data_IF_453603131844
#
_entry.id   IF_453603131844
#
_cell.length_a   1.000
_cell.length_b   1.000
_cell.length_c   1.000
_cell.angle_alpha   90.00
_cell.angle_beta   90.00
_cell.angle_gamma   90.00
#
_symmetry.space_group_name_H-M   'P 1'
#
loop_
_entity.id
_entity.type
_entity.pdbx_description
1 polymer ?
#
# COMPACT_ATOMS: atom_id res chain seq x y z
N UNK A 1 -43.55 -25.04 27.55
CA UNK A 1 -43.26 -26.14 27.38
C UNK A 1 -41.08 -25.58 27.10
N UNK A 2 -40.40 -26.34 27.50
CA UNK A 2 -39.23 -25.88 27.54
C UNK A 2 -38.44 -26.49 26.52
N UNK A 3 -37.55 -25.55 25.70
CA UNK A 3 -36.45 -26.21 25.02
C UNK A 3 -34.98 -25.74 25.90
N UNK A 4 -34.31 -27.06 26.17
CA UNK A 4 -33.11 -27.52 26.58
C UNK A 4 -31.64 -26.72 25.84
N UNK A 5 -30.49 -26.42 26.84
CA UNK A 5 -29.46 -26.33 26.78
C UNK A 5 -28.77 -26.73 25.72
N UNK A 6 -28.18 -25.66 25.01
CA UNK A 6 -26.72 -26.45 24.84
C UNK A 6 -25.65 -25.80 25.03
N UNK A 7 -25.19 -26.28 25.85
CA UNK A 7 -23.46 -25.44 26.39
C UNK A 7 -22.45 -25.73 25.37
N UNK A 8 -21.86 -24.48 24.57
CA UNK A 8 -20.18 -24.80 23.81
C UNK A 8 -19.67 -23.96 24.34
N UNK A 9 -19.01 -24.87 25.13
CA UNK A 9 -17.81 -23.89 25.80
C UNK A 9 -16.50 -23.59 24.40
N UNK A 10 -16.63 -22.12 24.03
CA UNK A 10 -15.59 -21.99 23.61
C UNK A 10 -14.54 -21.62 24.06
N UNK A 11 -13.08 -22.27 23.50
CA UNK A 11 -12.18 -22.27 24.36
C UNK A 11 -11.06 -21.18 23.93
N UNK A 12 -10.51 -20.48 25.24
CA UNK A 12 -9.30 -19.20 25.01
C UNK A 12 -9.23 -19.05 23.84
N UNK A 13 -9.28 -17.49 23.37
CA UNK A 13 -7.76 -16.78 22.51
C UNK A 13 -6.65 -16.74 23.69
N UNK A 14 -5.56 -17.38 23.65
CA UNK A 14 -4.43 -17.04 23.86
C UNK A 14 -3.62 -15.87 24.06
N UNK A 15 -3.71 -14.53 25.03
CA UNK A 15 -3.36 -13.50 25.51
C UNK A 15 -1.99 -13.37 24.65
N UNK A 16 -1.73 -12.89 23.75
CA UNK A 16 -0.21 -12.72 23.12
C UNK A 16 0.58 -11.99 24.50
N UNK A 17 2.02 -12.51 24.46
CA UNK A 17 2.79 -11.83 25.61
C UNK A 17 3.32 -10.36 25.29
N UNK A 18 3.75 -9.68 25.89
CA UNK A 18 3.82 -8.47 26.20
C UNK A 18 5.12 -7.96 24.78
N UNK A 19 6.25 -9.16 24.74
CA UNK A 19 7.53 -9.19 23.40
C UNK A 19 7.09 -9.41 22.32
N UNK A 20 5.71 -9.47 22.08
CA UNK A 20 5.00 -10.11 20.67
C UNK A 20 4.81 -8.55 19.50
N UNK A 21 5.52 -7.28 20.29
CA UNK A 21 5.62 -6.27 19.51
C UNK A 21 6.97 -6.11 18.64
N UNK A 22 8.12 -6.49 18.75
CA UNK A 22 9.09 -6.77 17.85
C UNK A 22 9.19 -7.57 17.35
N UNK A 23 8.72 -8.44 16.37
CA UNK A 23 8.78 -9.34 15.76
C UNK A 23 9.04 -9.07 13.88
N UNK A 24 9.20 -7.84 13.72
CA UNK A 24 9.40 -7.51 12.09
C UNK A 24 11.06 -6.94 11.94
N UNK A 25 12.05 -7.18 13.35
CA UNK A 25 13.32 -7.22 12.59
C UNK A 25 14.51 -8.35 12.56
N UNK A 26 13.54 -10.13 12.00
CA UNK A 26 14.44 -10.89 11.68
C UNK A 26 14.51 -10.80 10.06
N UNK A 27 15.86 -11.48 9.16
CA UNK A 27 15.16 -11.75 8.01
C UNK A 27 15.58 -13.26 8.32
N UNK A 28 14.40 -14.01 8.22
CA UNK A 28 14.38 -15.60 8.35
C UNK A 28 15.01 -15.89 6.93
N UNK A 29 16.26 -16.46 7.00
CA UNK A 29 17.44 -17.00 6.18
C UNK A 29 16.54 -18.61 6.07
N UNK A 30 15.78 -19.29 4.82
CA UNK A 30 15.27 -20.20 4.55
C UNK A 30 16.69 -21.05 4.16
N UNK A 31 16.79 -22.03 4.64
CA UNK A 31 17.49 -22.87 4.70
C UNK A 31 17.56 -24.11 3.50
N UNK A 32 18.64 -24.05 2.55
CA UNK A 32 19.03 -24.71 1.32
C UNK A 32 18.82 -25.74 1.64
N UNK A 33 17.88 -26.76 1.35
CA UNK A 33 17.90 -28.17 1.18
C UNK A 33 18.67 -28.90 0.34
N UNK A 34 20.34 -29.24 0.79
CA UNK A 34 20.74 -30.29 0.05
C UNK A 34 20.32 -31.40 -0.06
N UNK A 35 20.14 -31.63 -1.22
CA UNK A 35 19.49 -33.36 -1.47
C UNK A 35 21.00 -34.22 -1.21
N UNK A 36 21.57 -35.27 -0.47
CA UNK A 36 22.25 -36.06 -0.69
C UNK A 36 21.88 -37.32 -1.66
N UNK A 37 22.57 -37.47 -2.80
CA UNK A 37 22.69 -38.26 -3.65
C UNK A 37 23.81 -39.49 -3.21
N UNK A 38 23.29 -40.43 -3.00
CA UNK A 38 24.55 -41.40 -2.61
C UNK A 38 25.03 -41.87 -4.19
N UNK A 39 26.70 -42.32 -4.20
CA UNK A 39 27.53 -43.00 -5.17
C UNK A 39 27.15 -44.45 -5.27
N UNK A 40 27.00 -45.14 -6.16
CA UNK A 40 27.43 -46.46 -6.17
C UNK A 40 28.55 -46.71 -6.88
N UNK A 41 29.57 -47.12 -6.53
CA UNK A 41 30.57 -47.67 -7.01
C UNK A 41 31.03 -48.83 -8.07
N UNK A 42 32.09 -48.60 -9.01
CA UNK A 42 32.39 -49.87 -9.71
C UNK A 42 32.82 -49.41 -10.96
N UNK A 43 33.99 -50.19 -11.38
CA UNK A 43 34.47 -50.41 -12.86
C UNK A 43 35.19 -49.06 -13.63
N UNK A 44 36.70 -49.85 -13.81
CA UNK A 44 37.91 -49.21 -14.56
C UNK A 44 37.31 -49.51 -15.85
N UNK A 45 37.40 -48.55 -17.03
CA UNK A 45 38.39 -49.07 -18.21
C UNK A 45 38.63 -48.08 -18.89
N UNK A 46 39.82 -47.87 -19.44
CA UNK A 46 40.71 -47.55 -19.97
C UNK A 46 40.44 -46.95 -21.13
N UNK A 47 40.76 -45.45 -21.62
CA UNK A 47 40.49 -45.04 -22.91
C UNK A 47 41.25 -43.61 -22.66
N UNK A 48 42.42 -43.20 -23.71
CA UNK A 48 43.06 -41.24 -23.95
C UNK A 48 42.10 -41.42 -24.74
N UNK A 49 41.63 -40.12 -24.36
CA UNK A 49 41.27 -39.32 -26.03
C UNK A 49 41.36 -37.63 -25.06
N UNK A 50 42.00 -37.04 -25.32
CA UNK A 50 42.31 -35.72 -25.24
C UNK A 50 41.67 -34.78 -25.96
N UNK A 51 40.37 -34.13 -25.09
CA UNK A 51 39.88 -32.76 -25.68
C UNK A 51 39.72 -31.89 -24.98
N UNK A 52 39.93 -30.54 -25.49
CA UNK A 52 40.22 -29.65 -24.98
C UNK A 52 39.25 -28.84 -23.89
N UNK A 53 39.75 -28.16 -22.90
CA UNK A 53 39.00 -27.70 -22.18
C UNK A 53 38.38 -26.31 -22.45
N UNK A 54 36.89 -26.34 -22.39
CA UNK A 54 36.23 -25.31 -22.55
C UNK A 54 35.62 -24.63 -21.47
N UNK A 55 36.01 -23.29 -21.10
CA UNK A 55 35.20 -22.65 -20.06
C UNK A 55 33.86 -22.88 -19.70
N UNK A 56 33.58 -23.27 -18.76
CA UNK A 56 31.92 -23.57 -18.49
C UNK A 56 31.79 -22.74 -17.47
N UNK A 57 30.64 -21.52 -17.97
CA UNK A 57 30.86 -20.40 -17.46
C UNK A 57 29.60 -19.19 -17.60
N UNK A 58 29.81 -18.74 -18.83
CA UNK A 58 29.11 -17.52 -19.11
C UNK A 58 28.20 -17.59 -20.61
N UNK A 59 27.74 -18.36 -20.88
CA UNK A 59 26.81 -18.68 -22.18
C UNK A 59 25.51 -19.22 -22.34
N UNK A 60 25.16 -19.99 -21.11
CA UNK A 60 23.66 -20.30 -21.28
C UNK A 60 22.73 -19.25 -20.96
N UNK A 61 23.31 -17.95 -19.94
CA UNK A 61 22.18 -16.78 -19.75
C UNK A 61 21.93 -15.98 -21.28
N UNK A 62 23.06 -15.92 -22.06
CA UNK A 62 22.89 -15.24 -23.78
C UNK A 62 22.50 -15.46 -24.48
N UNK A 63 22.45 -17.25 -24.67
CA UNK A 63 21.90 -17.63 -25.54
C UNK A 63 20.40 -17.63 -25.43
N UNK A 64 19.57 -18.06 -24.36
CA UNK A 64 18.38 -18.50 -23.96
C UNK A 64 17.93 -17.12 -23.89
N UNK A 65 18.69 -16.21 -23.75
CA UNK A 65 17.46 -14.02 -23.87
C UNK A 65 17.95 -14.39 -25.33
N UNK A 66 18.96 -14.53 -26.16
CA UNK A 66 18.96 -14.08 -27.77
C UNK A 66 17.87 -14.80 -28.41
N UNK A 67 17.44 -16.37 -27.83
CA UNK A 67 16.87 -17.11 -28.79
C UNK A 67 15.00 -16.39 -28.28
N UNK A 68 14.96 -16.40 -27.11
CA UNK A 68 13.40 -15.82 -26.79
C UNK A 68 13.58 -14.31 -27.55
N UNK A 69 14.45 -13.59 -27.80
CA UNK A 69 14.75 -12.72 -28.43
C UNK A 69 14.27 -12.43 -30.11
N UNK A 70 15.01 -13.49 -30.75
CA UNK A 70 14.30 -14.23 -32.30
C UNK A 70 13.20 -14.77 -32.53
N UNK A 71 12.26 -15.05 -31.32
CA UNK A 71 11.05 -15.84 -31.35
C UNK A 71 9.58 -14.81 -31.52
N UNK A 72 10.03 -13.69 -30.70
CA UNK A 72 9.20 -12.33 -31.36
C UNK A 72 8.76 -12.04 -32.18
N UNK A 73 7.68 -12.35 -33.35
CA UNK A 73 7.12 -11.29 -34.28
C UNK A 73 7.59 -9.81 -34.37
N UNK A 74 8.13 -9.30 -35.12
CA UNK A 74 8.38 -7.77 -35.27
C UNK A 74 6.44 -7.52 -35.36
N UNK A 75 6.09 -7.16 -34.16
CA UNK A 75 4.74 -6.37 -33.64
C UNK A 75 5.19 -4.65 -33.74
N UNK A 76 4.90 -4.03 -34.61
CA UNK A 76 5.05 -2.77 -34.82
C UNK A 76 4.24 -1.96 -33.29
N UNK A 77 4.60 -1.19 -32.29
CA UNK A 77 4.20 -0.52 -31.71
C UNK A 77 2.74 0.30 -31.57
N UNK A 78 2.33 0.72 -32.98
CA UNK A 78 1.23 1.74 -33.72
C UNK A 78 0.63 0.27 -33.69
N UNK A 79 0.86 -0.84 -34.40
CA UNK A 79 -0.16 -1.85 -34.24
C UNK A 79 -0.99 -1.99 -32.69
N UNK A 80 -0.30 -2.51 -32.13
CA UNK A 80 -0.37 -2.13 -30.78
C UNK A 80 -1.29 -1.23 -29.81
N UNK A 81 -0.92 -0.03 -30.26
CA UNK A 81 -2.03 1.13 -30.07
C UNK A 81 -3.25 1.31 -30.64
N UNK A 82 -3.25 0.67 -31.92
CA UNK A 82 -4.69 0.46 -32.72
C UNK A 82 -5.27 -0.16 -31.90
N UNK A 83 -4.89 -1.51 -31.70
CA UNK A 83 -5.70 -2.45 -31.05
C UNK A 83 -6.18 -1.92 -29.76
N UNK A 84 -4.92 -1.81 -28.79
CA UNK A 84 -5.83 -1.01 -27.55
C UNK A 84 -6.59 -0.66 -27.57
N UNK A 85 -6.73 0.69 -28.31
CA UNK A 85 -8.21 1.96 -28.31
C UNK A 85 -9.23 1.60 -28.78
N UNK A 86 -9.10 0.38 -29.97
CA UNK A 86 -10.12 -0.77 -30.47
C UNK A 86 -10.71 -1.36 -29.67
N UNK A 87 -10.28 -2.01 -28.92
CA UNK A 87 -10.49 -2.96 -27.50
C UNK A 87 -10.78 -2.39 -26.92
N UNK A 88 -10.47 -1.15 -25.76
CA UNK A 88 -10.90 -0.39 -24.94
C UNK A 88 -12.30 0.58 -25.37
N UNK A 89 -12.55 1.27 -26.65
CA UNK A 89 -13.47 1.56 -27.42
C UNK A 89 -14.26 0.79 -27.55
N UNK A 90 -14.19 -0.82 -27.82
CA UNK A 90 -15.44 -1.90 -28.51
C UNK A 90 -15.87 -1.28 -29.91
N UNK A 91 -14.90 -0.44 -30.62
CA UNK A 91 -15.20 0.08 -31.47
C UNK A 91 -14.63 0.56 -32.54
N UNK A 92 -14.41 0.07 -33.77
CA UNK A 92 -13.11 0.57 -34.55
C UNK A 92 -13.02 1.84 -35.17
N UNK A 93 -14.64 2.35 -35.30
CA UNK A 93 -14.73 3.70 -35.77
C UNK A 93 -14.93 4.73 -35.20
N UNK A 94 -14.87 4.50 -33.38
CA UNK A 94 -14.72 5.07 -32.03
C UNK A 94 -12.72 5.23 -32.12
N UNK A 95 -12.10 4.06 -32.01
CA UNK A 95 -10.75 4.29 -31.98
C UNK A 95 -9.57 4.97 -33.17
N UNK A 96 -10.44 5.06 -34.42
CA UNK A 96 -10.59 5.64 -35.53
C UNK A 96 -9.99 7.44 -35.42
N UNK A 97 -11.51 7.54 -34.57
CA UNK A 97 -11.61 8.99 -34.55
C UNK A 97 -10.24 9.81 -33.27
N UNK A 98 -10.57 8.46 -32.43
CA UNK A 98 -9.32 9.26 -32.12
C UNK A 98 -7.79 8.96 -32.18
N UNK A 99 -7.45 7.77 -32.74
CA UNK A 99 -5.95 8.04 -33.58
C UNK A 99 -5.99 8.89 -34.74
N UNK A 100 -7.04 9.35 -34.90
CA UNK A 100 -6.60 10.52 -36.51
C UNK A 100 -6.58 9.58 -37.78
N UNK A 101 -7.08 8.41 -37.20
CA UNK A 101 -7.09 7.25 -38.32
C UNK A 101 -8.39 7.02 -39.30
N UNK A 102 -8.59 6.31 -40.53
CA UNK A 102 -9.56 5.50 -41.09
C UNK A 102 -9.92 4.30 -40.20
N UNK A 103 -11.28 4.36 -40.41
CA UNK A 103 -12.07 2.79 -39.66
C UNK A 103 -11.13 1.55 -40.64
N UNK A 104 -11.08 1.43 -41.72
CA UNK A 104 -10.06 1.17 -42.10
C UNK A 104 -8.60 0.94 -41.93
N UNK A 105 -8.40 1.79 -41.77
CA UNK A 105 -6.83 1.65 -41.14
C UNK A 105 -6.50 1.10 -40.17
N UNK A 106 -7.29 1.16 -38.95
CA UNK A 106 -7.57 0.57 -38.14
C UNK A 106 -7.64 -1.16 -38.27
N UNK A 107 -9.21 -1.55 -38.76
CA UNK A 107 -9.08 -2.58 -38.87
C UNK A 107 -7.92 -3.14 -39.73
N UNK A 108 -7.02 -3.03 -40.82
CA UNK A 108 -5.88 -3.52 -41.56
C UNK A 108 -4.98 -3.54 -40.25
N UNK A 109 -4.72 -2.48 -39.62
CA UNK A 109 -3.68 -2.72 -38.02
C UNK A 109 -4.09 -4.16 -37.15
N UNK A 110 -5.08 -4.07 -36.99
CA UNK A 110 -5.84 -5.19 -36.23
C UNK A 110 -5.63 -6.65 -37.11
N UNK A 111 -6.23 -6.40 -38.15
CA UNK A 111 -5.75 -8.05 -38.86
C UNK A 111 -4.05 -8.28 -38.64
N UNK A 112 -3.48 -7.10 -38.70
CA UNK A 112 -2.10 -7.56 -39.05
C UNK A 112 -1.43 -8.39 -37.84
N UNK A 113 -2.19 -7.57 -37.07
CA UNK A 113 -1.31 -7.48 -35.35
C UNK A 113 -1.77 -9.42 -35.12
N UNK A 114 -3.12 -9.57 -35.18
CA UNK A 114 -3.67 -11.25 -35.33
C UNK A 114 -2.89 -11.95 -35.72
N UNK A 115 -2.35 -11.50 -37.49
CA UNK A 115 -1.52 -12.87 -38.12
C UNK A 115 -0.32 -12.45 -37.51
N UNK A 116 0.00 -11.26 -37.14
CA UNK A 116 1.62 -11.63 -36.56
C UNK A 116 1.66 -12.34 -35.01
N UNK A 117 0.34 -12.45 -34.33
CA UNK A 117 0.00 -13.33 -33.08
C UNK A 117 0.07 -14.68 -33.42
N UNK A 118 -0.78 -14.85 -34.65
CA UNK A 118 -1.44 -16.37 -34.67
C UNK A 118 -2.73 -16.69 -34.19
N UNK A 119 -3.45 -15.58 -33.53
CA UNK A 119 -4.59 -15.64 -33.33
C UNK A 119 -5.29 -14.35 -33.48
N UNK A 120 -6.99 -14.80 -32.91
CA UNK A 120 -8.38 -13.88 -32.90
C UNK A 120 -8.27 -12.60 -32.05
N UNK A 121 -8.18 -11.44 -32.00
CA UNK A 121 -8.57 -10.72 -31.15
C UNK A 121 -9.65 -10.44 -30.54
N UNK A 122 -10.48 -10.32 -31.87
CA UNK A 122 -12.00 -9.46 -32.05
C UNK A 122 -12.97 -11.05 -32.37
N UNK A 123 -13.39 -10.67 -32.02
CA UNK A 123 -15.15 -11.29 -32.42
C UNK A 123 -16.36 -10.48 -32.42
N UNK A 124 -16.70 -11.02 -33.90
CA UNK A 124 -18.42 -10.46 -34.10
C UNK A 124 -19.93 -11.03 -33.41
N UNK A 125 -19.76 -10.35 -32.42
CA UNK A 125 -21.33 -10.33 -31.57
C UNK A 125 -22.67 -9.78 -32.71
N UNK A 126 -23.06 -10.62 -33.60
CA UNK A 126 -23.99 -9.93 -34.38
C UNK A 126 -23.54 -8.18 -34.80
N UNK A 127 -23.91 -7.17 -34.65
CA UNK A 127 -23.75 -5.80 -35.60
C UNK A 127 -22.36 -5.50 -34.27
N UNK A 128 -22.45 -5.90 -33.21
CA UNK A 128 -20.90 -5.70 -32.24
C UNK A 128 -19.67 -6.02 -32.27
N UNK A 129 -18.49 -5.52 -31.72
CA UNK A 129 -17.18 -6.25 -31.71
C UNK A 129 -17.18 -6.36 -30.55
N UNK A 130 -16.88 -7.12 -30.29
CA UNK A 130 -16.69 -8.17 -28.83
C UNK A 130 -14.94 -8.45 -29.10
N UNK A 131 -14.70 -8.49 -28.22
CA UNK A 131 -12.62 -9.43 -27.61
C UNK A 131 -12.69 -10.69 -27.34
N UNK A 132 -11.77 -11.43 -27.84
CA UNK A 132 -11.64 -13.03 -27.29
C UNK A 132 -10.98 -13.06 -26.02
N UNK A 133 -11.12 -13.89 -25.32
CA UNK A 133 -10.14 -14.23 -24.03
C UNK A 133 -8.64 -14.00 -24.42
N UNK A 134 -8.69 -14.14 -25.63
CA UNK A 134 -6.93 -14.05 -25.70
C UNK A 134 -7.13 -12.29 -25.95
N UNK A 135 -8.07 -11.42 -26.87
CA UNK A 135 -8.18 -10.15 -26.73
C UNK A 135 -8.27 -9.44 -25.22
N UNK A 136 -8.38 -9.96 -24.29
CA UNK A 136 -8.58 -9.33 -23.05
C UNK A 136 -7.69 -9.55 -22.48
N UNK A 137 -7.05 -10.68 -22.50
CA UNK A 137 -5.64 -10.90 -21.57
C UNK A 137 -4.77 -9.91 -22.71
N UNK A 138 -4.50 -9.71 -23.54
CA UNK A 138 -3.62 -8.74 -24.31
C UNK A 138 -3.72 -7.39 -23.71
N UNK A 139 -5.30 -6.88 -23.73
CA UNK A 139 -5.86 -5.75 -23.04
C UNK A 139 -4.89 -4.86 -22.24
N UNK A 140 -5.30 -6.20 -20.91
CA UNK A 140 -4.97 -6.00 -19.33
C UNK A 140 -3.30 -5.52 -19.68
N UNK A 141 -2.64 -6.45 -20.17
CA UNK A 141 -0.96 -6.40 -20.64
C UNK A 141 -0.63 -5.11 -21.09
N UNK A 142 -0.93 -4.98 -22.42
CA UNK A 142 -0.53 -3.85 -23.37
C UNK A 142 -1.18 -2.29 -22.49
N UNK A 143 -2.40 -2.52 -22.23
CA UNK A 143 -2.94 -0.97 -21.15
C UNK A 143 -1.67 -0.65 -20.09
N UNK A 144 -1.29 -1.83 -19.18
CA UNK A 144 -0.64 -1.39 -18.26
C UNK A 144 1.05 -1.05 -18.93
N UNK A 145 1.26 -1.37 -20.20
CA UNK A 145 2.22 -0.68 -20.94
C UNK A 145 2.18 0.40 -21.19
N UNK A 146 1.63 0.33 -21.55
CA UNK A 146 1.21 1.84 -22.19
C UNK A 146 1.01 2.79 -21.00
N UNK A 147 0.92 2.76 -20.08
CA UNK A 147 0.76 3.20 -18.45
C UNK A 147 1.77 3.60 -18.08
N UNK A 148 2.56 2.60 -18.32
CA UNK A 148 4.11 2.63 -17.88
C UNK A 148 5.13 3.29 -18.57
N UNK A 149 4.42 3.42 -19.80
CA UNK A 149 5.49 4.10 -20.88
C UNK A 149 5.05 5.63 -20.87
N UNK A 150 3.74 5.89 -20.28
CA UNK A 150 3.41 7.35 -20.46
C UNK A 150 3.69 7.83 -19.30
N UNK A 151 4.11 6.97 -17.52
CA UNK A 151 4.75 7.48 -16.51
C UNK A 151 6.45 7.86 -17.34
N UNK A 152 6.64 7.26 -18.20
CA UNK A 152 8.51 7.39 -18.46
C UNK A 152 8.80 8.20 -19.16
N UNK A 153 7.52 9.04 -20.26
CA UNK A 153 7.73 10.33 -20.74
C UNK A 153 7.21 11.44 -19.48
N UNK A 154 6.43 11.41 -18.50
CA UNK A 154 6.33 12.24 -17.24
C UNK A 154 7.66 12.49 -16.62
N UNK A 155 8.31 11.54 -16.40
CA UNK A 155 9.67 11.57 -15.87
C UNK A 155 10.60 12.61 -16.74
N UNK A 156 10.52 12.41 -17.38
CA UNK A 156 11.34 13.14 -18.71
C UNK A 156 10.73 14.53 -19.05
N UNK A 157 9.39 14.85 -19.27
CA UNK A 157 8.72 15.88 -19.81
C UNK A 157 8.70 17.11 -18.45
N UNK A 158 9.78 17.78 -18.41
CA UNK A 158 10.53 19.09 -17.87
C UNK A 158 9.04 20.18 -17.36
N UNK A 159 8.06 20.19 -18.61
CA UNK A 159 6.93 20.89 -18.47
C UNK A 159 5.43 20.21 -17.87
N UNK A 160 5.27 18.83 -17.17
CA UNK A 160 4.23 18.19 -16.97
C UNK A 160 4.22 18.97 -15.29
N UNK A 161 3.15 18.92 -15.03
CA UNK A 161 2.30 19.33 -13.73
C UNK A 161 3.35 18.13 -13.29
N UNK A 162 3.82 18.29 -11.31
CA UNK A 162 4.52 16.46 -11.13
C UNK A 162 3.35 16.28 -10.07
N UNK A 163 2.42 15.31 -10.88
CA UNK A 163 1.57 14.82 -9.83
C UNK A 163 2.06 13.55 -8.76
N UNK A 164 1.60 13.51 -7.66
CA UNK A 164 1.63 12.54 -6.51
C UNK A 164 0.23 11.87 -6.41
N UNK A 165 -0.11 10.79 -6.75
CA UNK A 165 -1.32 10.20 -6.64
C UNK A 165 -0.70 9.22 -4.99
N UNK A 166 -1.45 9.77 -3.98
CA UNK A 166 -1.67 9.55 -2.47
C UNK A 166 -2.72 8.82 -2.19
N UNK A 167 -2.77 7.44 -1.95
CA UNK A 167 -3.59 6.90 -0.75
C UNK A 167 -3.27 6.98 0.78
N UNK A 168 -4.18 7.03 1.71
CA UNK A 168 -4.11 7.34 2.54
C UNK A 168 -5.13 6.99 4.16
N UNK A 169 -4.53 6.37 5.30
CA UNK A 169 -5.47 6.10 6.24
C UNK A 169 -6.33 7.79 6.57
N UNK A 170 -7.31 6.96 6.71
CA UNK A 170 -8.79 8.71 6.47
C UNK A 170 -8.08 9.80 7.84
N UNK A 171 -8.21 8.99 9.00
CA UNK A 171 -8.13 9.49 10.40
C UNK A 171 -7.02 10.53 10.15
N UNK A 172 -5.46 9.83 9.48
CA UNK A 172 -4.35 11.01 9.23
C UNK A 172 -4.35 11.90 7.80
N UNK A 173 -5.56 11.94 6.83
CA UNK A 173 -5.36 12.67 6.60
C UNK A 173 -5.67 13.58 6.17
N UNK A 174 -7.09 13.45 7.37
CA UNK A 174 -8.23 14.23 7.47
C UNK A 174 -7.49 15.41 8.72
N UNK A 175 -6.88 14.27 9.89
CA UNK A 175 -6.05 15.54 11.41
C UNK A 175 -5.04 15.99 11.00
N UNK A 176 -3.85 15.03 10.47
CA UNK A 176 -2.90 15.47 10.64
C UNK A 176 -2.19 16.16 8.84
N UNK A 177 -2.89 15.12 7.77
CA UNK A 177 -2.02 15.57 6.61
C UNK A 177 -2.49 16.91 5.94
N UNK A 178 -3.87 16.64 5.96
CA UNK A 178 -4.61 17.75 4.97
C UNK A 178 -4.30 19.39 5.47
N UNK A 179 -4.24 19.27 6.88
CA UNK A 179 -4.18 20.79 7.45
C UNK A 179 -2.81 21.34 7.17
N UNK A 180 -1.52 20.94 7.10
CA UNK A 180 -0.46 20.96 6.72
C UNK A 180 0.11 20.92 4.93
N UNK A 181 -1.09 20.56 3.67
CA UNK A 181 -0.65 20.48 2.72
C UNK A 181 -0.31 21.80 2.16
N UNK A 182 -1.18 22.98 2.73
CA UNK A 182 -0.96 24.12 2.36
C UNK A 182 0.61 24.82 2.55
N UNK A 183 1.34 24.50 3.71
CA UNK A 183 2.59 24.29 3.76
C UNK A 183 3.55 23.55 2.43
N UNK A 184 3.52 22.44 2.66
CA UNK A 184 3.63 21.69 1.40
C UNK A 184 3.91 22.05 0.09
N UNK A 185 2.28 22.80 -0.47
CA UNK A 185 2.12 23.76 -1.56
C UNK A 185 2.87 25.22 -1.77
N UNK A 186 3.31 26.26 -0.38
CA UNK A 186 3.88 27.12 -0.55
C UNK A 186 5.61 26.98 -0.76
N UNK A 187 5.90 25.83 -0.54
CA UNK A 187 7.47 25.18 -0.40
C UNK A 187 7.35 24.26 -2.18
N UNK A 188 6.90 24.00 -2.37
CA UNK A 188 6.85 23.32 -3.62
C UNK A 188 5.43 23.46 -5.10
N UNK A 189 5.72 24.73 -4.98
CA UNK A 189 4.28 24.95 -6.34
C UNK A 189 4.23 24.37 -7.61
N UNK A 190 5.40 23.08 -8.02
CA UNK A 190 5.31 22.81 -9.02
C UNK A 190 4.52 21.36 -8.97
N UNK A 191 4.34 21.09 -7.30
CA UNK A 191 3.79 19.93 -7.16
C UNK A 191 2.18 19.82 -7.09
N UNK A 192 1.50 18.51 -7.60
CA UNK A 192 0.22 18.36 -7.41
C UNK A 192 -0.18 17.24 -7.01
N UNK A 193 -1.28 17.08 -5.90
CA UNK A 193 -1.20 15.77 -5.06
C UNK A 193 -3.04 15.61 -5.34
N UNK A 194 -2.72 14.42 -5.53
CA UNK A 194 -4.33 13.43 -5.72
C UNK A 194 -4.15 12.84 -4.05
N UNK A 195 -5.00 13.00 -3.37
CA UNK A 195 -5.50 12.51 -2.55
C UNK A 195 -6.31 11.64 -2.30
N UNK A 196 -6.51 10.27 -2.09
CA UNK A 196 -8.26 9.49 -2.01
C UNK A 196 -7.78 8.38 -0.59
N UNK A 197 -8.46 8.62 0.27
CA UNK A 197 -7.97 8.19 1.49
C UNK A 197 -9.20 6.80 1.66
N UNK A 198 -8.97 6.25 2.08
CA UNK A 198 -9.17 4.74 2.34
C UNK A 198 -8.68 3.82 3.60
N UNK A 199 -9.41 2.51 4.13
CA UNK A 199 -8.59 1.92 4.89
C UNK A 199 -8.21 0.43 4.36
N UNK A 200 -8.28 -0.22 2.90
CA UNK A 200 -7.75 -0.88 1.92
C UNK A 200 -6.21 -0.66 2.07
N UNK A 201 -5.52 -1.49 1.84
CA UNK A 201 -3.89 -0.84 1.08
C UNK A 201 -3.99 -0.59 -0.31
N UNK A 202 -3.34 0.27 -0.42
CA UNK A 202 -3.13 0.77 -2.09
C UNK A 202 -2.68 -0.81 -2.90
N UNK A 203 -3.06 -0.78 -3.98
CA UNK A 203 -2.88 -2.47 -4.42
C UNK A 203 -1.77 -1.66 -5.75
N UNK A 204 -0.87 -1.16 -5.85
CA UNK A 204 0.61 -0.66 -6.42
C UNK A 204 0.44 -1.32 -8.16
N UNK A 205 -0.40 -2.48 -8.19
CA UNK A 205 -0.78 -3.69 -9.51
C UNK A 205 -1.12 -2.70 -10.75
N UNK A 206 -2.03 -1.54 -10.12
CA UNK A 206 -2.77 -0.83 -11.03
C UNK A 206 -2.50 0.38 -11.26
N UNK A 207 -1.80 1.20 -10.71
CA UNK A 207 -1.02 2.10 -11.12
C UNK A 207 -1.89 4.00 -10.86
N UNK A 208 -2.75 3.66 -9.98
CA UNK A 208 -3.72 4.42 -9.04
C UNK A 208 -3.17 5.18 -7.81
N UNK A 209 -1.66 4.78 -7.21
CA UNK A 209 -1.31 5.26 -6.27
C UNK A 209 0.20 5.36 -6.62
N UNK A 210 1.08 6.15 -6.20
CA UNK A 210 2.48 6.28 -6.50
C UNK A 210 2.75 5.79 -5.03
N UNK A 211 1.99 6.07 -3.74
CA UNK A 211 2.56 6.08 -2.58
C UNK A 211 0.98 5.52 -1.59
N UNK A 212 1.36 4.93 -0.44
CA UNK A 212 0.27 5.06 0.40
C UNK A 212 0.64 5.09 1.83
N UNK A 213 -0.24 5.87 3.03
CA UNK A 213 -0.03 5.93 4.47
C UNK A 213 -0.74 5.31 4.66
N UNK A 214 -0.42 4.12 5.36
CA UNK A 214 -1.13 3.08 5.93
C UNK A 214 -0.85 3.00 7.35
N UNK A 215 -1.86 2.50 8.32
CA UNK A 215 -1.87 2.51 9.61
C UNK A 215 -1.91 0.52 9.95
N UNK A 216 -0.65 0.46 10.69
CA UNK A 216 -0.07 -0.44 11.32
C UNK A 216 0.59 -1.49 10.37
N UNK A 217 0.88 -2.50 10.47
CA UNK A 217 2.13 -3.28 10.32
C UNK A 217 1.93 -2.90 8.52
N UNK A 218 3.20 -2.51 7.71
CA UNK A 218 2.95 -2.58 6.27
C UNK A 218 2.67 -3.78 5.75
N UNK A 219 2.18 -4.44 4.87
CA UNK A 219 1.95 -5.38 3.77
C UNK A 219 2.32 -5.57 2.61
N UNK A 220 3.03 -6.55 1.80
CA UNK A 220 3.58 -6.77 0.26
C UNK A 220 4.70 -6.88 0.13
N UNK A 221 4.74 -7.26 -0.86
CA UNK A 221 6.59 -7.34 -1.34
C UNK A 221 7.08 -6.27 -2.34
N UNK A 222 8.07 -5.86 -2.05
CA UNK A 222 9.32 -4.93 -3.05
C UNK A 222 8.66 -3.67 -2.63
N UNK A 223 8.33 -3.75 -1.65
CA UNK A 223 7.75 -2.01 -0.90
C UNK A 223 8.76 -1.55 -0.38
N UNK A 224 9.34 0.11 -0.15
CA UNK A 224 9.79 0.43 0.31
C UNK A 224 9.21 0.90 1.50
N UNK A 225 9.57 0.91 3.00
CA UNK A 225 8.69 1.22 4.01
C UNK A 225 9.28 2.62 4.84
N UNK A 226 8.80 3.41 4.79
CA UNK A 226 9.43 4.69 5.66
C UNK A 226 8.21 4.39 6.82
N UNK A 227 8.74 4.75 8.12
CA UNK A 227 7.98 4.66 9.54
C UNK A 227 8.06 6.29 9.73
N UNK A 228 6.84 6.52 10.04
CA UNK A 228 6.31 8.31 10.39
C UNK A 228 6.66 8.50 11.67
N UNK A 229 7.11 7.79 12.47
CA UNK A 229 7.91 8.52 13.79
C UNK A 229 6.83 7.72 15.16
N UNK A 230 7.24 7.77 15.87
CA UNK A 230 5.99 6.99 17.12
C UNK A 230 5.26 8.21 17.36
N UNK A 231 4.16 7.61 18.05
CA UNK A 231 2.77 8.15 18.43
C UNK A 231 3.05 7.62 19.33
N UNK A 232 1.92 8.84 20.81
CA UNK A 232 1.64 8.20 21.91
C UNK A 232 0.59 8.12 21.94
N UNK A 233 -0.42 7.20 22.84
CA UNK A 233 -1.84 6.86 22.32
C UNK A 233 -1.71 7.11 24.13
N UNK A 234 -2.99 7.96 24.61
CA UNK A 234 -3.31 8.68 25.88
C UNK A 234 -4.79 9.09 25.97
N UNK A 235 -5.33 8.88 26.69
CA UNK A 235 -6.47 9.49 27.42
C UNK A 235 -7.06 11.02 26.88
N UNK A 236 -7.21 11.23 25.73
CA UNK A 236 -8.35 12.79 25.49
C UNK A 236 -9.63 13.24 25.76
N UNK A 237 -9.29 14.08 26.84
CA UNK A 237 -11.00 14.70 26.62
C UNK A 237 -11.42 16.45 26.24
N UNK A 238 -12.43 17.15 26.81
CA UNK A 238 -12.86 18.54 27.04
C UNK A 238 -12.31 18.95 28.18
N UNK A 239 -11.52 20.47 28.19
CA UNK A 239 -10.89 20.58 29.46
C UNK A 239 -11.52 20.66 30.68
N UNK A 240 -12.94 20.33 30.64
CA UNK A 240 -14.12 20.56 31.63
C UNK A 240 -14.28 19.41 32.24
N UNK A 241 -13.78 17.89 31.17
CA UNK A 241 -14.06 16.55 31.71
C UNK A 241 -12.66 16.38 32.32
N UNK A 242 -11.38 17.37 31.96
CA UNK A 242 -9.91 16.98 32.33
C UNK A 242 -10.37 17.32 33.58
N UNK A 243 -10.67 18.22 34.21
CA UNK A 243 -10.87 18.90 35.63
C UNK A 243 -11.06 17.40 36.84
N UNK A 244 -11.55 16.88 36.17
CA UNK A 244 -12.28 15.13 37.54
C UNK A 244 -11.64 14.57 37.28
N UNK A 245 -10.27 14.44 35.88
CA UNK A 245 -9.16 13.12 35.91
C UNK A 245 -7.97 13.38 36.59
N UNK A 246 -7.53 12.80 37.47
CA UNK A 246 -6.77 12.74 38.15
C UNK A 246 -5.38 11.83 38.54
N UNK A 247 -6.28 10.72 38.73
CA UNK A 247 -5.73 9.10 38.16
C UNK A 247 -6.36 8.79 37.00
N UNK A 248 -5.85 7.18 36.61
CA UNK A 248 -6.02 6.15 36.02
C UNK A 248 -7.40 5.51 36.21
N UNK A 249 -7.75 5.19 37.05
CA UNK A 249 -9.15 4.83 37.80
C UNK A 249 -10.10 5.93 38.02
N UNK A 250 -10.09 7.27 37.68
CA UNK A 250 -11.31 7.94 37.75
C UNK A 250 -11.68 8.17 36.13
N UNK A 251 -11.12 7.45 35.46
CA UNK A 251 -11.82 7.09 33.83
C UNK A 251 -13.11 5.62 33.97
N UNK A 252 -12.94 5.19 35.07
CA UNK A 252 -14.31 4.34 35.23
C UNK A 252 -15.50 5.20 35.65
N UNK A 253 -15.51 6.71 36.09
CA UNK A 253 -16.51 7.52 35.94
C UNK A 253 -16.79 8.42 34.90
N UNK A 254 -16.32 7.82 33.77
CA UNK A 254 -16.58 8.24 32.87
C UNK A 254 -17.12 7.88 31.22
N UNK A 255 -17.72 8.47 30.96
CA UNK A 255 -18.14 7.54 28.88
C UNK A 255 -16.26 7.07 28.50
N UNK A 256 -16.41 6.40 27.71
CA UNK A 256 -15.18 5.63 26.99
C UNK A 256 -15.60 5.75 26.10
N UNK A 257 -14.73 6.31 24.56
CA UNK A 257 -15.24 6.55 23.33
C UNK A 257 -14.11 5.57 23.06
N UNK A 258 -15.01 4.14 21.89
CA UNK A 258 -14.00 3.32 21.71
C UNK A 258 -13.75 3.38 19.86
N UNK A 259 -12.46 3.34 20.15
CA UNK A 259 -11.86 3.63 18.15
C UNK A 259 -11.88 1.84 17.99
N UNK A 260 -12.78 1.32 17.13
CA UNK A 260 -12.70 -0.13 16.65
C UNK A 260 -11.53 -0.44 16.16
N UNK A 261 -10.94 0.41 15.09
CA UNK A 261 -9.81 -0.37 13.77
C UNK A 261 -8.61 0.59 14.81
N UNK A 262 -8.18 0.58 15.83
CA UNK A 262 -6.85 0.85 16.63
C UNK A 262 -6.32 -0.51 17.07
N UNK A 263 -4.76 -0.44 16.91
CA UNK A 263 -3.99 -1.60 17.47
C UNK A 263 -3.89 -1.13 18.90
N UNK A 264 -3.41 0.04 19.32
CA UNK A 264 -3.93 0.52 20.85
C UNK A 264 -5.27 1.03 21.41
N UNK A 265 -6.13 -0.04 22.28
CA UNK A 265 -7.97 -0.20 23.18
C UNK A 265 -7.35 -0.16 24.38
N UNK A 266 -8.41 0.45 24.62
CA UNK A 266 -8.64 0.69 26.41
C UNK A 266 -8.54 -0.71 27.20
N UNK A 267 -8.19 -1.67 26.99
CA UNK A 267 -8.14 -2.88 27.70
C UNK A 267 -6.93 -3.20 27.64
N UNK A 268 -5.94 -2.95 26.77
CA UNK A 268 -4.12 -2.79 27.05
C UNK A 268 -4.19 -1.92 27.70
N UNK A 269 -4.84 -0.24 27.61
CA UNK A 269 -4.53 0.59 28.29
C UNK A 269 -4.54 0.38 29.71
N UNK A 270 -5.34 -0.29 30.19
CA UNK A 270 -6.05 -0.77 31.48
C UNK A 270 -4.89 -1.43 32.08
N UNK A 271 -4.84 -2.59 31.19
CA UNK A 271 -3.72 -3.64 31.52
C UNK A 271 -2.43 -3.17 31.53
N UNK A 272 -1.85 -1.94 31.03
CA UNK A 272 -0.64 -1.11 31.58
C UNK A 272 -0.30 -0.45 32.54
N UNK A 273 -1.90 -0.15 32.89
CA UNK A 273 -1.95 0.91 34.06
C UNK A 273 -2.53 0.07 35.42
N UNK A 274 -2.27 -1.06 35.48
CA UNK A 274 -3.13 -2.52 36.81
C UNK A 274 -4.18 -1.90 36.98
N UNK A 275 -5.24 -1.45 35.95
CA UNK A 275 -6.48 -1.52 36.12
C UNK A 275 -7.27 -2.28 35.84
N UNK A 276 -8.62 -3.04 36.41
CA UNK A 276 -9.27 -4.19 35.55
C UNK A 276 -10.07 -3.53 34.26
N UNK A 277 -10.47 -4.25 33.61
CA UNK A 277 -10.98 -4.09 31.92
C UNK A 277 -12.30 -3.06 32.76
N UNK A 278 -12.27 -1.98 32.00
CA UNK A 278 -13.44 -1.06 32.04
C UNK A 278 -14.81 -1.88 31.40
N UNK A 279 -15.74 -2.07 31.91
CA UNK A 279 -17.08 -1.92 30.81
C UNK A 279 -17.34 -1.05 29.57
N UNK A 280 -16.90 -1.38 28.45
CA UNK A 280 -17.33 -0.35 26.80
C UNK A 280 -18.53 -0.27 26.75
N UNK A 281 -19.31 0.53 27.82
CA UNK A 281 -20.23 1.04 27.34
C UNK A 281 -20.55 1.90 26.88
N UNK A 282 -21.01 3.19 25.75
CA UNK A 282 -20.77 3.73 25.08
C UNK A 282 -20.31 4.21 23.71
N UNK A 283 -19.97 5.00 23.43
CA UNK A 283 -20.02 5.63 21.81
C UNK A 283 -18.55 4.44 21.41
N UNK A 284 -19.29 4.15 19.77
CA UNK A 284 -17.85 3.55 19.19
C UNK A 284 -18.09 4.03 17.86
N UNK A 285 -16.64 4.14 17.44
CA UNK A 285 -16.50 4.59 16.35
C UNK A 285 -15.48 3.30 15.59
N UNK A 286 -15.20 3.58 13.83
CA UNK A 286 -14.64 2.93 13.08
C UNK A 286 -13.64 4.01 12.80
N UNK A 287 -13.57 5.29 12.85
CA UNK A 287 -12.56 6.28 12.61
C UNK A 287 -11.89 7.38 14.14
N UNK A 288 -10.38 7.21 14.11
CA UNK A 288 -9.87 8.15 15.05
C UNK A 288 -10.65 9.54 15.14
N UNK A 289 -10.76 10.53 13.66
CA UNK A 289 -11.23 11.52 13.64
C UNK A 289 -12.39 11.75 14.63
N UNK A 290 -13.56 10.79 14.09
CA UNK A 290 -14.56 10.66 14.57
C UNK A 290 -14.73 10.91 16.39
N UNK A 291 -13.52 9.87 16.79
CA UNK A 291 -13.69 9.75 18.50
C UNK A 291 -13.27 11.23 18.79
N UNK A 292 -11.89 11.39 17.94
CA UNK A 292 -11.41 13.01 18.62
C UNK A 292 -12.09 13.95 18.51
N UNK A 293 -13.47 14.41 17.30
CA UNK A 293 -14.22 14.95 17.17
C UNK A 293 -15.22 15.19 18.66
N UNK A 294 -15.72 13.46 19.26
CA UNK A 294 -16.89 13.69 19.43
C UNK A 294 -15.85 13.92 21.31
N UNK A 295 -14.75 13.72 21.71
CA UNK A 295 -13.71 13.76 22.81
C UNK A 295 -14.05 15.47 23.10
N UNK A 296 -13.70 16.04 21.85
CA UNK A 296 -13.73 17.41 21.89
C UNK A 296 -14.91 18.38 22.29
N UNK A 297 -15.94 17.61 22.30
CA UNK A 297 -17.32 17.84 22.29
C UNK A 297 -18.00 17.62 23.51
N UNK A 298 -17.06 16.72 23.76
CA UNK A 298 -17.50 16.64 25.28
C UNK A 298 -18.63 15.28 25.65
N UNK A 299 -18.28 14.42 24.99
CA UNK A 299 -19.31 13.27 24.65
C UNK A 299 -18.54 12.00 25.53
N UNK A 300 -17.12 11.96 25.72
CA UNK A 300 -16.42 10.78 26.27
C UNK A 300 -15.13 11.16 26.79
N UNK A 301 -14.59 10.36 26.93
CA UNK A 301 -13.21 10.78 27.13
C UNK A 301 -12.45 9.23 25.70
N UNK A 302 -11.77 10.29 24.73
CA UNK A 302 -11.23 9.09 23.58
C UNK A 302 -10.05 8.46 24.13
N UNK A 303 -9.83 7.02 23.62
CA UNK A 303 -8.01 6.72 24.05
C UNK A 303 -7.23 7.21 22.43
N UNK A 304 -6.47 8.21 22.35
CA UNK A 304 -5.95 8.52 20.91
C UNK A 304 -4.66 8.81 20.64
N UNK A 305 -4.10 9.07 19.75
CA UNK A 305 -2.92 9.22 19.70
C UNK A 305 -2.98 11.33 19.24
N UNK A 306 -1.79 11.38 20.19
CA UNK A 306 -0.91 13.03 20.37
C UNK A 306 -1.48 13.16 19.12
N UNK A 307 -0.47 12.54 17.64
CA UNK A 307 -0.04 13.11 16.54
C UNK A 307 -1.52 13.71 15.97
N UNK A 308 -2.50 12.69 15.93
CA UNK A 308 -3.90 12.62 15.36
C UNK A 308 -4.40 13.63 15.62
N UNK A 309 -4.60 13.91 17.15
CA UNK A 309 -5.30 15.29 17.84
C UNK A 309 -4.36 16.71 18.14
N UNK A 310 -3.52 16.42 17.24
CA UNK A 310 -2.34 17.66 17.28
C UNK A 310 -3.28 19.33 17.40
N UNK A 311 -4.16 19.46 16.56
CA UNK A 311 -5.05 20.74 16.47
C UNK A 311 -5.74 20.98 17.41
N UNK A 312 -6.65 19.71 17.88
CA UNK A 312 -7.36 19.93 19.05
C UNK A 312 -6.63 19.76 20.24
N UNK A 313 -5.25 19.57 20.66
CA UNK A 313 -4.44 19.42 21.79
C UNK A 313 -3.65 21.41 21.75
N UNK A 314 -3.85 21.68 20.48
CA UNK A 314 -2.74 23.17 20.48
C UNK A 314 -3.84 24.03 20.38
N UNK A 315 -4.64 23.68 20.00
CA UNK A 315 -6.20 24.78 20.33
C UNK A 315 -6.96 24.95 21.78
N UNK A 316 -6.66 23.89 22.80
CA UNK A 316 -7.16 23.85 23.96
C UNK A 316 -8.48 23.08 23.89
N UNK A 317 -9.36 22.81 22.80
CA UNK A 317 -10.44 22.11 22.75
C UNK A 317 -10.05 20.60 23.12
N UNK A 318 -8.86 19.63 23.40
CA UNK A 318 -8.62 18.59 24.01
C UNK A 318 -7.44 18.67 25.20
N UNK A 319 -7.25 18.29 25.97
CA UNK A 319 -6.01 17.81 26.54
C UNK A 319 -5.91 16.43 26.72
N UNK A 320 -4.80 16.01 27.82
CA UNK A 320 -4.29 15.00 27.68
C UNK A 320 -4.36 14.88 29.35
N UNK A 321 -5.33 14.78 29.91
CA UNK A 321 -5.33 14.76 32.04
C UNK A 321 -4.52 13.47 32.41
N UNK A 322 -3.94 13.04 32.05
CA UNK A 322 -3.37 11.85 32.32
C UNK A 322 -1.97 11.34 31.65
N UNK A 323 -1.45 12.43 30.77
CA UNK A 323 -0.01 12.44 29.70
C UNK A 323 1.43 11.86 30.61
N UNK A 324 1.42 12.22 32.22
CA UNK A 324 2.54 12.34 33.11
C UNK A 324 2.17 11.57 34.10
N UNK A 325 0.85 11.06 34.13
CA UNK A 325 0.26 10.50 35.24
C UNK A 325 -0.48 8.72 35.10
N UNK A 326 0.16 8.38 34.29
CA UNK A 326 -0.38 7.38 33.41
C UNK A 326 1.19 6.65 32.57
N UNK A 327 0.97 5.39 32.69
CA UNK A 327 1.52 4.64 31.47
C UNK A 327 1.13 4.38 30.01
N UNK A 328 1.36 5.30 29.27
CA UNK A 328 0.94 5.63 27.76
C UNK A 328 1.86 4.60 26.81
N UNK A 329 0.72 4.67 25.78
CA UNK A 329 1.61 3.17 24.79
C UNK A 329 2.43 4.39 23.91
N UNK A 330 3.40 3.84 23.35
CA UNK A 330 4.43 4.89 22.25
C UNK A 330 4.52 3.59 21.29
N UNK A 331 4.14 3.99 20.02
CA UNK A 331 4.56 2.91 19.12
C UNK A 331 4.97 3.25 17.54
N UNK A 332 5.11 2.54 16.33
CA UNK A 332 4.70 3.12 15.13
C UNK A 332 3.65 2.75 14.43
N UNK A 333 2.98 3.88 14.40
CA UNK A 333 1.27 3.79 13.77
C UNK A 333 1.45 3.76 12.45
N UNK A 334 1.69 4.76 11.73
CA UNK A 334 1.92 5.08 10.08
C UNK A 334 2.79 4.83 9.94
N UNK A 335 2.68 4.48 8.34
CA UNK A 335 4.25 3.86 7.66
C UNK A 335 3.61 4.66 5.99
N UNK A 336 4.61 5.17 5.25
CA UNK A 336 4.54 5.58 4.20
C UNK A 336 5.19 4.39 3.39
N UNK A 337 4.09 3.81 2.59
CA UNK A 337 5.01 2.50 1.61
C UNK A 337 4.45 3.07 0.26
N UNK A 338 5.40 2.91 -0.54
CA UNK A 338 5.81 3.03 -2.24
C UNK A 338 6.45 1.49 -2.69
N UNK A 339 5.81 1.52 -4.30
CA UNK A 339 7.02 -0.10 -4.56
C UNK A 339 8.43 0.75 -4.78
N UNK A 340 9.07 -0.10 -5.29
CA UNK A 340 10.62 0.35 -5.33
C UNK A 340 11.09 0.43 -6.32
N UNK A 341 9.99 0.63 -7.43
CA UNK A 341 10.33 1.39 -8.96
C UNK A 341 9.90 3.04 -8.92
N UNK A 342 9.06 3.24 -8.05
CA UNK A 342 8.76 4.70 -7.65
C UNK A 342 9.64 5.31 -6.88
N UNK A 343 10.83 4.97 -6.14
CA UNK A 343 11.59 5.67 -5.47
C UNK A 343 12.32 6.90 -6.02
N UNK A 344 12.73 6.96 -7.42
CA UNK A 344 13.26 8.07 -8.60
C UNK A 344 12.01 8.89 -9.01
N UNK A 345 10.48 8.74 -8.53
CA UNK A 345 9.82 9.70 -8.91
C UNK A 345 10.08 11.15 -7.95
N UNK A 346 9.75 12.04 -8.93
CA UNK A 346 10.13 13.40 -8.00
C UNK A 346 9.54 14.03 -7.13
N UNK A 347 7.93 13.47 -7.39
CA UNK A 347 6.81 14.34 -6.25
C UNK A 347 6.86 13.68 -5.29
N UNK A 348 7.28 12.33 -5.23
CA UNK A 348 7.84 10.74 -4.60
C UNK A 348 8.38 11.39 -3.32
N UNK A 349 9.67 11.38 -3.85
CA UNK A 349 10.87 12.28 -3.31
C UNK A 349 10.54 13.22 -2.28
N UNK A 350 9.99 14.47 -3.19
CA UNK A 350 9.67 15.86 -2.73
C UNK A 350 9.18 15.76 -1.49
N UNK A 351 7.82 14.98 -1.58
CA UNK A 351 7.01 14.54 -0.53
C UNK A 351 7.50 13.66 0.53
N UNK A 352 8.25 12.72 0.59
CA UNK A 352 8.69 12.12 1.42
C UNK A 352 9.52 12.89 2.30
N UNK A 353 10.58 13.35 1.71
CA UNK A 353 11.46 14.50 2.44
C UNK A 353 10.35 15.41 3.16
N UNK A 354 9.43 15.95 2.82
CA UNK A 354 9.21 17.29 3.33
C UNK A 354 7.98 16.60 4.59
N UNK A 355 7.82 15.02 4.18
CA UNK A 355 7.03 14.36 5.54
C UNK A 355 7.91 14.19 6.74
N UNK A 356 8.87 13.53 5.96
CA UNK A 356 10.32 13.18 7.52
C UNK A 356 10.69 14.21 8.15
N UNK A 357 10.91 15.43 7.39
CA UNK A 357 10.91 16.94 8.03
C UNK A 357 9.87 17.18 9.00
N UNK A 358 8.79 17.07 8.49
CA UNK A 358 7.11 17.61 9.55
C UNK A 358 6.81 16.54 10.67
N UNK A 359 7.84 15.46 10.83
CA UNK A 359 7.17 14.64 11.38
C UNK A 359 8.67 14.15 12.26
N UNK A 360 10.08 14.98 12.07
CA UNK A 360 11.14 14.57 12.73
C UNK A 360 11.87 13.15 12.39
N UNK A 361 11.91 12.79 11.35
CA UNK A 361 11.77 10.83 11.07
C UNK A 361 12.85 10.76 10.38
N UNK A 362 13.71 9.64 10.14
CA UNK A 362 14.71 9.33 9.37
C UNK A 362 14.16 9.89 7.54
N UNK A 363 14.89 9.84 6.69
CA UNK A 363 14.76 9.04 5.45
C UNK A 363 15.06 7.47 5.16
N UNK A 364 14.69 7.11 4.40
CA UNK A 364 15.14 5.75 3.91
C UNK A 364 16.38 5.65 3.18
N UNK A 365 17.51 4.84 3.37
CA UNK A 365 18.76 5.25 2.30
C UNK A 365 18.16 5.32 0.93
N UNK A 366 17.08 4.57 0.84
CA UNK A 366 16.61 4.85 -0.96
C UNK A 366 15.88 6.08 -2.16
N UNK A 367 15.42 6.32 -0.96
CA UNK A 367 15.49 7.94 -1.52
C UNK A 367 15.71 9.06 -0.79
N UNK A 368 16.89 9.03 -0.17
CA UNK A 368 17.60 10.30 0.56
C UNK A 368 18.82 10.92 -0.27
#
# INVERSE_FOLDING_TARGET
>A
VPIRGGTGVLHGADAASPDDIEWWASPQRVPCARSRRSRPAGKRASGRFSVGRWPTGCCQRSVARLIVRAMRPPVPLSAVRTFEAAARRRSFKAAASELNLTASAVSHAVRKLEQALGVALFEREGNRIGLTAAGEALLDHVSRAFEEMSRGFDLVATRAPQLLRLHCAPSFAAQWLTPKLTRFFAEHPGVEVRLAAGMDYARFITDEFDADIVYGPPRGEGLIVMPLGHETVTPLCNPERAARIKAPADLFEHALIQSDNKLVRWPLWFERNNLPAAPLAGLRFDRSFLAISAAADGLGVALESTLLAERELASGRLVAPLADRATNVRYNGHHLVFPAVARRRMPLRVFARWLAAELGTDLPAEIA
#
